data_IF_899157579514
#
_entry.id   IF_899157579514
#
_cell.length_a   1.000
_cell.length_b   1.000
_cell.length_c   1.000
_cell.angle_alpha   90.00
_cell.angle_beta   90.00
_cell.angle_gamma   90.00
#
_symmetry.space_group_name_H-M   'P 1'
#
loop_
_entity.id
_entity.type
_entity.pdbx_description
1 polymer ?
#
# COMPACT_ATOMS: atom_id res chain seq x y z
N UNK A 1 30.15 -14.54 6.04
CA UNK A 1 29.34 -13.28 5.26
C UNK A 1 28.37 -12.10 6.19
N UNK A 2 27.47 -12.99 6.92
CA UNK A 2 26.42 -13.31 7.56
C UNK A 2 26.90 -12.57 8.99
N UNK A 3 27.94 -13.13 9.26
CA UNK A 3 28.52 -12.79 11.13
C UNK A 3 28.84 -11.11 11.26
N UNK A 4 29.29 -11.04 9.73
CA UNK A 4 30.68 -9.38 9.76
C UNK A 4 29.19 -8.64 9.17
N UNK A 5 27.82 -9.21 9.14
CA UNK A 5 26.93 -8.14 8.37
C UNK A 5 26.19 -7.56 9.52
N UNK A 6 25.71 -8.91 10.42
CA UNK A 6 25.05 -8.80 11.47
C UNK A 6 25.72 -8.01 13.01
N UNK A 7 26.88 -8.49 13.06
CA UNK A 7 27.75 -7.57 14.17
C UNK A 7 28.29 -5.76 14.07
N UNK A 8 28.21 -5.62 12.24
CA UNK A 8 28.68 -4.19 12.66
C UNK A 8 27.37 -3.58 11.25
N UNK A 9 27.01 -2.53 11.93
CA UNK A 9 25.60 -1.69 11.47
C UNK A 9 25.70 -1.50 9.92
N UNK A 10 26.92 -0.99 9.61
CA UNK A 10 27.37 -0.24 8.33
C UNK A 10 28.05 -1.29 7.34
N UNK A 11 28.32 -2.70 7.74
CA UNK A 11 28.55 -3.74 6.75
C UNK A 11 27.47 -4.18 5.80
N UNK A 12 26.68 -4.49 6.23
CA UNK A 12 25.67 -4.27 5.41
C UNK A 12 25.08 -3.45 3.96
N UNK A 13 25.49 -2.22 4.07
CA UNK A 13 25.07 -1.03 3.24
C UNK A 13 26.44 -1.15 2.54
N UNK A 14 27.78 -1.49 2.70
CA UNK A 14 29.30 -1.64 2.13
C UNK A 14 28.68 -2.78 1.20
N UNK A 15 27.85 -3.58 1.79
CA UNK A 15 27.84 -4.50 0.41
C UNK A 15 26.65 -5.06 -0.53
N UNK A 16 25.69 -4.28 0.51
CA UNK A 16 24.47 -4.12 -0.57
C UNK A 16 24.06 -3.20 -1.55
N UNK A 17 24.64 -1.76 -1.08
CA UNK A 17 24.38 -1.09 -2.43
C UNK A 17 25.24 -0.85 -3.06
N UNK A 18 26.89 -1.80 -3.39
CA UNK A 18 27.01 -1.78 -4.75
C UNK A 18 26.46 -2.43 -5.60
N UNK A 19 26.21 -4.24 -5.02
CA UNK A 19 25.38 -4.65 -5.60
C UNK A 19 24.37 -4.48 -5.91
N UNK A 20 23.22 -3.31 -5.54
CA UNK A 20 21.85 -2.86 -5.81
C UNK A 20 22.40 -2.25 -7.08
N UNK A 21 23.08 -1.01 -7.12
CA UNK A 21 23.79 -0.39 -8.51
C UNK A 21 24.13 -0.81 -9.56
N UNK A 22 24.91 -2.25 -9.07
CA UNK A 22 25.28 -3.29 -10.33
C UNK A 22 24.17 -3.62 -10.92
N UNK A 23 23.07 -4.25 -10.27
CA UNK A 23 22.08 -4.61 -10.77
C UNK A 23 20.96 -4.16 -11.54
N UNK A 24 20.87 -2.41 -10.72
CA UNK A 24 20.18 -1.91 -11.34
C UNK A 24 20.48 -1.32 -12.81
N UNK A 25 21.98 -0.99 -12.99
CA UNK A 25 22.52 -0.46 -13.90
C UNK A 25 22.51 -1.85 -14.84
N UNK A 26 22.57 -2.86 -14.20
CA UNK A 26 22.21 -4.23 -15.60
C UNK A 26 21.45 -4.48 -15.74
N UNK A 27 19.83 -4.24 -15.16
CA UNK A 27 18.18 -3.64 -15.83
C UNK A 27 17.63 -2.65 -16.55
N UNK A 28 18.59 -1.52 -16.15
CA UNK A 28 18.36 -0.40 -17.38
C UNK A 28 19.19 -0.84 -18.36
N UNK A 29 20.56 -1.30 -18.43
CA UNK A 29 21.06 -1.40 -19.23
C UNK A 29 20.42 -2.71 -21.05
N UNK A 30 19.31 -3.45 -19.98
CA UNK A 30 18.87 -4.65 -20.83
C UNK A 30 17.42 -4.27 -21.16
N UNK A 31 16.50 -2.81 -21.02
CA UNK A 31 15.56 -2.45 -21.11
C UNK A 31 14.84 -2.27 -19.77
N UNK A 32 15.05 -3.26 -18.90
CA UNK A 32 13.78 -3.98 -17.80
C UNK A 32 13.92 -2.36 -16.89
N UNK A 33 12.67 -2.11 -16.72
CA UNK A 33 12.74 -0.79 -15.64
C UNK A 33 13.17 -1.38 -14.31
N UNK A 34 13.88 -0.13 -13.86
CA UNK A 34 15.05 -0.29 -13.19
C UNK A 34 14.15 -0.24 -11.66
N UNK A 35 12.76 -0.30 -10.94
CA UNK A 35 12.53 -0.54 -9.92
C UNK A 35 12.51 -2.52 -10.06
N UNK A 36 12.24 -3.08 -11.11
CA UNK A 36 12.69 -4.69 -10.76
C UNK A 36 13.97 -5.16 -10.17
N UNK A 37 14.51 -4.31 -10.29
CA UNK A 37 16.43 -4.69 -10.08
C UNK A 37 15.87 -4.41 -8.49
N UNK A 38 15.15 -3.58 -7.96
CA UNK A 38 14.85 -3.54 -6.00
C UNK A 38 14.40 -5.22 -5.81
N UNK A 39 13.15 -5.51 -6.79
CA UNK A 39 12.12 -6.61 -6.10
C UNK A 39 12.90 -7.94 -6.44
N UNK A 40 13.55 -7.82 -7.30
CA UNK A 40 15.08 -9.33 -7.49
C UNK A 40 15.76 -9.40 -6.53
N UNK A 41 15.80 -8.20 -5.95
CA UNK A 41 17.15 -8.35 -5.22
C UNK A 41 16.37 -8.46 -3.77
N UNK A 42 15.24 -7.92 -3.67
CA UNK A 42 14.49 -8.05 -2.23
C UNK A 42 14.38 -9.71 -2.27
N UNK A 43 14.05 -10.28 -3.24
CA UNK A 43 13.47 -11.72 -3.23
C UNK A 43 15.28 -12.68 -2.72
N UNK A 44 16.24 -12.35 -3.27
CA UNK A 44 17.29 -12.73 -3.20
C UNK A 44 18.09 -12.49 -1.58
N UNK A 45 17.40 -12.06 -0.63
CA UNK A 45 17.45 -11.84 0.52
C UNK A 45 17.32 -12.95 1.64
N UNK A 46 17.74 -13.42 1.93
CA UNK A 46 17.34 -14.92 3.21
C UNK A 46 16.52 -14.47 4.24
N UNK A 47 15.35 -14.59 4.31
CA UNK A 47 14.29 -14.63 5.18
C UNK A 47 14.59 -15.92 6.68
N UNK A 48 14.72 -16.50 6.49
CA UNK A 48 15.43 -17.60 7.64
C UNK A 48 16.95 -17.03 8.17
N UNK A 49 16.73 -16.58 9.41
CA UNK A 49 18.03 -17.16 10.21
C UNK A 49 18.86 -17.99 10.45
N UNK A 50 20.26 -18.16 10.32
CA UNK A 50 21.23 -19.17 10.50
C UNK A 50 20.97 -20.37 11.65
N UNK A 51 20.76 -21.33 11.29
CA UNK A 51 20.69 -22.48 12.58
C UNK A 51 21.86 -22.82 13.73
N UNK A 52 22.53 -21.66 13.82
CA UNK A 52 23.81 -21.66 14.79
C UNK A 52 23.90 -19.86 15.46
N UNK A 53 22.38 -19.11 15.03
CA UNK A 53 22.37 -18.06 15.46
C UNK A 53 21.72 -17.84 16.90
N UNK A 54 21.47 -17.09 17.27
CA UNK A 54 20.58 -16.64 18.79
C UNK A 54 19.78 -15.62 18.05
N UNK A 55 19.86 -15.06 17.21
CA UNK A 55 18.71 -13.56 16.75
C UNK A 55 17.96 -14.77 16.19
N UNK A 56 16.42 -13.95 17.00
CA UNK A 56 15.07 -14.27 16.80
C UNK A 56 14.93 -13.78 14.73
N UNK A 57 15.44 -12.90 14.03
CA UNK A 57 15.14 -11.96 12.78
C UNK A 57 15.95 -12.93 12.03
N UNK A 58 15.66 -13.05 10.71
CA UNK A 58 16.67 -13.52 9.56
C UNK A 58 16.89 -12.10 8.71
N UNK A 59 17.92 -11.74 8.43
CA UNK A 59 18.53 -10.83 7.32
C UNK A 59 17.41 -9.98 6.22
N UNK A 60 16.24 -10.28 6.06
CA UNK A 60 15.53 -9.61 5.69
C UNK A 60 14.80 -8.85 6.44
N UNK A 61 14.53 -9.00 7.33
CA UNK A 61 13.52 -8.67 8.74
C UNK A 61 14.30 -7.58 9.39
N UNK A 62 15.66 -7.69 9.42
CA UNK A 62 16.71 -6.45 9.70
C UNK A 62 16.72 -5.54 8.63
N UNK A 63 17.15 -5.59 7.62
CA UNK A 63 17.26 -4.71 6.19
C UNK A 63 15.73 -4.35 6.32
N UNK A 64 14.58 -4.84 6.09
CA UNK A 64 12.94 -3.97 6.29
C UNK A 64 13.27 -3.09 7.16
N UNK A 65 13.35 -3.28 8.39
CA UNK A 65 13.20 -2.27 9.33
C UNK A 65 14.23 -1.24 9.30
N UNK A 66 15.58 -1.40 8.95
CA UNK A 66 16.41 -0.30 8.47
C UNK A 66 16.13 0.78 7.10
N UNK A 67 15.66 -0.03 6.06
CA UNK A 67 15.36 0.54 4.84
C UNK A 67 13.63 1.42 5.00
N UNK A 68 13.19 0.48 5.40
CA UNK A 68 11.59 1.43 5.88
C UNK A 68 11.46 2.82 6.70
N UNK A 69 12.34 3.28 7.22
CA UNK A 69 11.76 4.45 7.45
C UNK A 69 12.33 5.34 6.37
N UNK A 70 13.55 5.29 5.61
CA UNK A 70 14.43 5.91 4.56
C UNK A 70 13.29 5.39 3.12
N UNK A 71 12.83 4.25 2.54
CA UNK A 71 11.79 4.54 1.92
C UNK A 71 10.73 5.03 1.95
N UNK A 72 9.95 4.89 3.02
CA UNK A 72 8.26 4.85 3.36
C UNK A 72 9.00 7.17 4.16
N UNK A 73 10.01 7.82 5.03
CA UNK A 73 9.92 9.17 4.49
C UNK A 73 10.81 9.90 3.95
N UNK A 74 10.90 9.10 3.09
CA UNK A 74 12.19 10.12 1.93
C UNK A 74 11.80 9.58 0.49
N UNK A 75 12.11 8.27 -0.14
CA UNK A 75 11.77 8.16 -1.26
C UNK A 75 10.65 8.27 -1.61
N UNK A 76 9.41 7.57 -0.79
CA UNK A 76 8.17 7.89 -1.24
C UNK A 76 7.53 9.31 -1.44
N UNK A 77 7.72 9.97 -0.60
CA UNK A 77 7.16 11.81 -0.74
C UNK A 77 8.09 12.21 -1.53
N UNK A 78 9.49 12.18 -1.85
CA UNK A 78 10.14 12.71 -2.96
C UNK A 78 9.76 11.94 -4.19
N UNK A 79 9.82 11.16 -4.66
CA UNK A 79 9.04 10.25 -5.87
C UNK A 79 7.27 10.96 -5.97
N UNK A 80 6.50 11.15 -5.04
CA UNK A 80 5.51 11.42 -5.33
C UNK A 80 5.40 13.20 -5.45
N UNK A 81 6.44 13.98 -5.11
CA UNK A 81 6.44 15.48 -5.17
C UNK A 81 6.86 15.48 -6.85
N UNK A 82 7.59 14.78 -6.85
CA UNK A 82 8.10 14.99 -8.64
C UNK A 82 6.98 14.28 -9.55
N UNK A 83 6.56 13.02 -9.18
CA UNK A 83 5.73 12.63 -10.44
C UNK A 83 4.30 13.10 -9.99
N UNK A 84 3.38 13.59 -9.12
CA UNK A 84 2.56 14.56 -8.93
C UNK A 84 2.87 16.13 -9.28
N UNK A 85 3.69 17.05 -9.19
CA UNK A 85 4.05 18.22 -9.12
C UNK A 85 4.24 18.75 -10.76
N UNK A 86 4.43 17.73 -11.88
CA UNK A 86 4.32 17.55 -13.32
C UNK A 86 2.37 17.99 -13.43
N UNK A 87 1.57 17.52 -12.83
CA UNK A 87 0.50 17.33 -13.52
C UNK A 87 -0.52 18.62 -12.91
N UNK A 88 0.16 19.91 -12.41
CA UNK A 88 -0.31 20.81 -12.06
C UNK A 88 -0.71 22.01 -12.90
N UNK A 89 -1.79 21.23 -14.28
CA UNK A 89 -2.25 22.22 -15.60
C UNK A 89 -3.53 22.85 -15.22
N UNK A 90 -3.51 23.38 -13.66
CA UNK A 90 -4.70 23.78 -13.28
C UNK A 90 -6.10 23.23 -13.38
N UNK A 91 -7.48 24.86 -13.41
CA UNK A 91 -8.47 23.57 -13.85
C UNK A 91 -8.91 22.94 -14.93
N UNK A 92 -7.95 23.74 -15.99
CA UNK A 92 -8.16 23.15 -16.98
C UNK A 92 -7.59 21.58 -17.05
N UNK A 93 -6.77 21.32 -16.58
CA UNK A 93 -6.35 19.66 -16.61
C UNK A 93 -7.25 18.91 -15.38
N UNK A 94 -7.63 19.34 -14.46
CA UNK A 94 -8.71 18.78 -13.81
C UNK A 94 -10.57 17.95 -14.53
N UNK A 95 -10.89 19.57 -15.38
CA UNK A 95 -11.64 19.32 -16.59
C UNK A 95 -11.90 18.59 -17.47
N UNK A 96 -10.47 18.12 -17.71
CA UNK A 96 -9.75 17.55 -19.01
C UNK A 96 -9.56 15.95 -18.71
N UNK A 97 -9.24 15.62 -17.08
CA UNK A 97 -9.46 14.67 -16.71
C UNK A 97 -11.04 13.83 -16.17
N UNK A 98 -11.76 14.73 -16.07
CA UNK A 98 -13.07 14.32 -15.46
C UNK A 98 -13.93 13.90 -16.69
N UNK A 99 -13.65 14.88 -18.22
CA UNK A 99 -14.38 14.36 -19.64
C UNK A 99 -13.50 13.67 -20.33
N UNK A 100 -12.43 13.54 -20.39
CA UNK A 100 -11.83 12.67 -21.49
C UNK A 100 -12.53 10.90 -20.57
N UNK A 101 -12.35 10.21 -21.76
CA UNK A 101 -12.91 8.56 -21.47
C UNK A 101 -11.29 8.10 -20.80
N UNK A 102 -10.13 8.97 -20.78
CA UNK A 102 -8.70 7.87 -20.15
C UNK A 102 -9.21 8.45 -18.91
N UNK A 103 -9.37 9.85 -18.65
CA UNK A 103 -9.61 9.82 -16.88
C UNK A 103 -10.88 9.17 -16.28
N UNK A 104 -12.06 9.61 -17.12
CA UNK A 104 -12.88 8.75 -16.44
C UNK A 104 -12.68 7.09 -16.29
N UNK A 105 -12.38 6.53 -17.26
CA UNK A 105 -11.69 5.13 -17.22
C UNK A 105 -10.69 4.58 -16.07
N UNK A 106 -9.65 5.49 -15.56
CA UNK A 106 -8.74 5.48 -14.47
C UNK A 106 -9.41 5.82 -13.02
N UNK A 107 -10.51 7.18 -13.02
CA UNK A 107 -10.99 6.82 -11.92
C UNK A 107 -12.05 5.99 -11.80
N UNK A 108 -12.75 5.50 -12.30
CA UNK A 108 -13.79 4.54 -12.13
C UNK A 108 -12.95 3.45 -12.02
N UNK A 109 -11.93 2.68 -12.77
CA UNK A 109 -11.05 1.89 -12.69
C UNK A 109 -10.28 2.00 -11.37
N UNK A 110 -9.71 2.64 -10.72
CA UNK A 110 -9.53 2.96 -9.18
C UNK A 110 -10.31 2.70 -8.31
N UNK A 111 -11.50 3.22 -8.73
CA UNK A 111 -12.58 3.28 -7.34
C UNK A 111 -13.64 2.35 -7.19
N UNK A 112 -14.10 2.01 -8.16
CA UNK A 112 -14.90 0.89 -7.87
C UNK A 112 -14.26 -0.39 -8.53
N UNK A 113 -13.04 -0.32 -9.59
CA UNK A 113 -12.58 -1.61 -9.93
C UNK A 113 -11.96 -2.35 -8.71
N UNK A 114 -10.90 -1.53 -7.48
CA UNK A 114 -10.43 -2.21 -6.62
C UNK A 114 -11.48 -2.35 -5.28
N UNK A 115 -12.24 -2.02 -5.31
CA UNK A 115 -13.33 -2.26 -3.85
C UNK A 115 -13.95 -3.57 -4.54
N UNK A 116 -14.98 -3.23 -5.89
CA UNK A 116 -15.82 -4.54 -6.48
C UNK A 116 -14.18 -5.99 -6.44
N UNK A 117 -12.94 -5.75 -6.69
CA UNK A 117 -12.19 -6.61 -7.09
C UNK A 117 -11.69 -7.21 -5.83
N UNK A 118 -11.64 -6.39 -4.96
CA UNK A 118 -11.43 -6.62 -3.50
C UNK A 118 -12.13 -7.38 -3.06
N UNK A 119 -13.94 -6.75 -2.80
CA UNK A 119 -14.60 -7.02 -1.93
C UNK A 119 -15.35 -8.38 -2.69
N UNK A 120 -15.11 -8.46 -4.32
CA UNK A 120 -15.39 -9.81 -4.87
C UNK A 120 -14.96 -11.03 -5.04
N UNK A 121 -13.33 -10.38 -4.90
CA UNK A 121 -12.31 -12.04 -4.78
C UNK A 121 -13.07 -12.42 -2.88
N UNK A 122 -12.97 -11.33 -2.04
CA UNK A 122 -13.25 -12.13 -0.95
C UNK A 122 -14.11 -12.51 -0.73
N UNK A 123 -15.62 -12.09 -1.44
CA UNK A 123 -16.63 -12.93 -1.68
C UNK A 123 -16.46 -14.42 -2.38
N UNK A 124 -15.85 -14.29 -3.04
CA UNK A 124 -15.34 -15.64 -3.88
C UNK A 124 -14.65 -16.77 -3.11
N UNK A 125 -13.72 -16.07 -2.33
CA UNK A 125 -12.63 -17.19 -1.54
C UNK A 125 -13.84 -17.79 -0.52
N UNK A 126 -14.51 -16.75 0.49
CA UNK A 126 -14.89 -17.28 1.47
C UNK A 126 -16.22 -18.38 0.97
N UNK A 127 -16.60 -17.48 -0.36
CA UNK A 127 -17.74 -18.95 -0.88
C UNK A 127 -17.17 -20.29 -1.20
N UNK A 128 -16.14 -20.57 -1.97
CA UNK A 128 -15.27 -21.69 -2.42
C UNK A 128 -14.76 -22.27 -0.86
N UNK A 129 -14.59 -21.90 -0.40
CA UNK A 129 -13.29 -22.81 0.50
C UNK A 129 -14.61 -22.72 1.88
N UNK A 130 -15.98 -21.94 2.10
CA UNK A 130 -16.36 -22.23 3.21
C UNK A 130 -15.95 -21.67 4.38
N UNK A 131 -14.86 -20.67 3.94
CA UNK A 131 -14.44 -19.88 5.22
C UNK A 131 -15.09 -18.67 5.82
N UNK A 132 -15.42 -18.71 7.00
CA UNK A 132 -16.25 -17.72 7.45
C UNK A 132 -15.59 -16.28 7.91
N UNK A 133 -16.25 -15.08 7.63
CA UNK A 133 -15.52 -13.78 7.87
C UNK A 133 -15.10 -13.86 9.27
N UNK A 134 -14.37 -13.45 10.13
CA UNK A 134 -14.25 -13.09 11.45
C UNK A 134 -15.82 -12.22 11.99
N UNK A 135 -16.21 -13.01 13.21
CA UNK A 135 -17.74 -12.73 13.54
C UNK A 135 -17.59 -10.88 14.27
N UNK A 136 -16.37 -10.14 14.15
CA UNK A 136 -16.37 -9.11 14.25
C UNK A 136 -15.81 -7.71 13.14
N UNK A 137 -16.16 -8.93 11.88
CA UNK A 137 -16.24 -8.07 10.42
C UNK A 137 -17.73 -8.11 10.20
N UNK A 138 -17.83 -6.93 9.68
CA UNK A 138 -19.23 -6.93 8.53
C UNK A 138 -19.05 -6.71 7.11
N UNK A 139 -19.50 -7.33 6.08
CA UNK A 139 -19.25 -6.49 4.76
C UNK A 139 -19.31 -5.71 4.34
N UNK A 140 -19.61 -4.90 4.91
CA UNK A 140 -19.04 -3.33 4.81
C UNK A 140 -17.62 -2.67 5.23
N UNK A 141 -17.33 -3.72 5.88
CA UNK A 141 -16.05 -3.34 6.62
C UNK A 141 -14.76 -3.90 5.63
N UNK A 142 -15.74 -4.79 4.96
CA UNK A 142 -14.61 -5.79 3.69
C UNK A 142 -14.39 -4.37 2.63
N UNK A 143 -16.27 -3.96 2.35
CA UNK A 143 -16.26 -3.22 1.72
C UNK A 143 -15.21 -2.03 1.77
N UNK A 144 -15.48 -1.12 2.69
CA UNK A 144 -15.28 -0.36 3.10
C UNK A 144 -12.97 -0.56 2.95
N UNK A 145 -12.68 -1.68 3.28
CA UNK A 145 -11.48 -1.55 3.20
C UNK A 145 -10.50 -1.37 1.49
N UNK A 146 -11.94 -2.29 0.61
CA UNK A 146 -11.89 -2.48 -0.82
C UNK A 146 -11.77 -0.65 -1.19
N UNK A 147 -12.33 -0.13 -0.79
CA UNK A 147 -12.49 1.54 -1.28
C UNK A 147 -10.99 2.59 -0.82
N UNK A 148 -10.44 1.55 0.14
CA UNK A 148 -9.14 2.34 0.72
C UNK A 148 -8.30 1.63 -0.32
N UNK A 149 -8.60 0.48 -0.68
CA UNK A 149 -7.34 -0.36 -1.93
C UNK A 149 -7.64 0.48 -3.25
N UNK A 150 -8.54 1.42 -3.09
CA UNK A 150 -8.52 2.55 -4.60
C UNK A 150 -7.66 3.83 -4.33
N UNK A 151 -7.14 4.08 -3.09
CA UNK A 151 -6.01 4.96 -3.03
C UNK A 151 -4.70 4.00 -3.62
N UNK A 152 -4.27 4.65 -5.22
CA UNK A 152 -3.39 4.00 -5.94
C UNK A 152 -2.31 5.18 -6.12
N UNK A 153 -2.45 6.10 -5.51
CA UNK A 153 -1.30 7.52 -5.53
C UNK A 153 0.01 7.52 -6.04
N UNK A 154 0.92 6.48 -5.02
CA UNK A 154 2.22 6.47 -5.82
C UNK A 154 2.51 5.19 -7.30
N UNK A 155 2.05 4.75 -6.83
CA UNK A 155 2.39 3.17 -7.69
C UNK A 155 1.43 2.94 -8.99
N UNK A 156 0.08 3.67 -9.02
CA UNK A 156 -0.39 4.22 -9.92
C UNK A 156 -0.18 5.52 -10.83
N UNK A 157 0.65 6.15 -10.49
CA UNK A 157 1.30 7.33 -10.77
C UNK A 157 2.72 7.06 -11.70
N UNK A 158 3.28 6.21 -10.81
CA UNK A 158 4.06 5.08 -11.68
C UNK A 158 3.60 4.24 -12.56
N UNK A 159 2.72 3.54 -12.36
CA UNK A 159 2.00 2.73 -13.64
C UNK A 159 1.26 3.79 -14.82
N UNK A 160 0.98 4.62 -14.67
CA UNK A 160 0.91 5.80 -15.62
C UNK A 160 1.86 6.39 -16.61
N UNK A 161 2.45 6.81 -15.95
CA UNK A 161 4.04 7.50 -16.58
C UNK A 161 4.64 5.81 -17.37
N UNK A 162 5.04 4.77 -17.06
CA UNK A 162 4.70 3.36 -17.80
C UNK A 162 3.52 3.25 -18.61
N UNK A 163 2.58 3.48 -18.88
CA UNK A 163 1.56 3.50 -19.90
C UNK A 163 1.35 3.90 -20.84
N UNK A 164 1.49 5.62 -20.25
CA UNK A 164 1.31 6.39 -21.53
C UNK A 164 2.84 7.20 -21.88
N UNK A 165 3.55 6.64 -21.18
CA UNK A 165 5.02 7.39 -21.33
C UNK A 165 5.21 9.14 -20.86
N UNK A 166 6.24 9.21 -20.97
CA UNK A 166 6.94 10.03 -19.22
C UNK A 166 6.37 11.57 -21.03
N UNK A 167 5.97 12.68 -20.34
CA UNK A 167 5.43 13.58 -20.95
C UNK A 167 4.70 14.44 -22.09
N UNK A 168 3.99 13.36 -22.19
CA UNK A 168 2.90 13.39 -23.06
C UNK A 168 1.12 13.70 -22.50
N UNK A 169 0.49 14.88 -23.10
CA UNK A 169 -0.88 14.93 -22.43
C UNK A 169 -1.48 14.19 -22.02
N UNK A 170 -1.56 12.99 -22.49
CA UNK A 170 -2.36 11.48 -21.86
C UNK A 170 -1.81 11.14 -20.17
N UNK A 171 -0.22 11.30 -20.28
CA UNK A 171 0.01 11.06 -18.99
C UNK A 171 -0.01 12.29 -17.76
N UNK A 172 -0.35 13.30 -18.22
CA UNK A 172 -1.03 14.54 -17.64
C UNK A 172 -2.41 14.23 -17.36
N UNK A 173 -3.31 13.97 -18.17
CA UNK A 173 -4.42 13.93 -18.01
C UNK A 173 -4.49 12.37 -17.03
N UNK A 174 -4.26 11.25 -17.09
CA UNK A 174 -3.53 10.44 -16.08
C UNK A 174 -3.41 10.33 -14.78
N UNK A 175 -2.62 11.70 -14.40
CA UNK A 175 -2.03 11.77 -13.04
C UNK A 175 -3.03 12.11 -12.45
N UNK A 176 -3.78 13.77 -13.26
CA UNK A 176 -4.89 14.35 -12.64
C UNK A 176 -6.01 13.20 -11.82
N UNK A 177 -5.89 12.86 -12.96
CA UNK A 177 -7.10 11.16 -12.80
C UNK A 177 -6.65 10.24 -11.63
N UNK A 178 -5.74 10.10 -11.22
CA UNK A 178 -5.13 9.18 -10.34
C UNK A 178 -5.23 9.67 -8.61
N UNK A 179 -4.88 11.00 -8.53
CA UNK A 179 -5.05 12.22 -7.47
C UNK A 179 -6.45 11.84 -7.22
N UNK A 180 -7.21 12.47 -8.42
CA UNK A 180 -8.76 12.54 -8.12
C UNK A 180 -9.02 11.48 -7.78
N UNK A 181 -8.83 10.08 -8.17
CA UNK A 181 -9.62 9.27 -7.40
C UNK A 181 -9.09 8.88 -6.76
N UNK A 182 -7.81 9.28 -5.97
CA UNK A 182 -7.20 8.76 -4.68
C UNK A 182 -7.58 9.38 -3.30
N UNK A 183 -8.03 10.98 -3.71
CA UNK A 183 -9.09 11.52 -3.00
C UNK A 183 -10.44 11.22 -2.85
N UNK A 184 -11.28 11.07 -4.09
CA UNK A 184 -12.26 10.56 -3.72
C UNK A 184 -12.42 9.05 -2.73
N UNK A 185 -11.63 8.44 -3.59
CA UNK A 185 -11.46 7.16 -2.53
C UNK A 185 -11.26 6.92 -0.76
N UNK A 186 -10.50 8.00 -0.44
CA UNK A 186 -10.23 8.22 1.00
C UNK A 186 -11.40 9.19 1.62
N UNK A 187 -12.39 10.04 0.36
CA UNK A 187 -13.05 10.50 1.41
C UNK A 187 -14.77 8.92 1.30
N UNK A 188 -14.86 8.80 0.35
CA UNK A 188 -15.58 7.18 0.85
C UNK A 188 -15.42 6.74 1.66
N UNK A 189 -13.88 5.93 1.63
CA UNK A 189 -13.75 5.36 2.72
C UNK A 189 -13.98 5.52 3.88
N UNK A 190 -13.19 7.20 4.23
CA UNK A 190 -13.41 7.87 5.31
C UNK A 190 -15.14 8.13 5.78
N UNK A 191 -16.29 8.00 4.78
CA UNK A 191 -17.48 7.86 5.51
C UNK A 191 -17.70 6.73 5.21
N UNK A 192 -17.54 5.30 4.67
CA UNK A 192 -17.86 3.96 5.14
C UNK A 192 -17.61 3.63 6.23
N UNK A 193 -16.20 3.68 6.85
CA UNK A 193 -15.54 3.48 8.00
C UNK A 193 -15.63 4.38 9.01
N UNK A 194 -15.90 5.63 8.93
CA UNK A 194 -16.59 6.46 9.97
C UNK A 194 -17.94 6.04 10.12
N UNK A 195 -18.61 5.76 9.78
CA UNK A 195 -19.90 5.29 10.15
C UNK A 195 -19.93 3.60 11.44
N UNK A 196 -18.68 2.69 10.64
CA UNK A 196 -18.53 2.31 11.45
C UNK A 196 -17.78 1.99 12.45
N UNK A 197 -16.96 2.91 12.61
CA UNK A 197 -16.47 3.28 13.79
C UNK A 197 -17.17 3.83 14.52
N UNK A 198 -17.71 4.00 14.86
CA UNK A 198 -19.28 4.77 15.71
C UNK A 198 -19.85 3.19 16.04
N UNK A 199 -20.04 2.32 15.49
CA UNK A 199 -20.37 1.07 16.29
C UNK A 199 -19.58 0.27 16.86
N UNK A 200 -18.67 0.31 16.27
CA UNK A 200 -17.63 -0.16 17.24
C UNK A 200 -16.92 0.41 19.01
N UNK A 201 -16.56 1.99 18.77
CA UNK A 201 -16.39 2.44 19.49
C UNK A 201 -17.35 1.92 21.10
N UNK A 202 -19.40 1.70 20.66
CA UNK A 202 -20.15 1.57 21.21
C UNK A 202 -19.82 -0.08 21.65
N UNK A 203 -19.58 -0.80 20.90
CA UNK A 203 -19.37 -2.33 21.16
C UNK A 203 -18.15 -1.88 22.15
N UNK A 204 -17.26 -1.72 22.32
CA UNK A 204 -15.91 -1.61 23.06
C UNK A 204 -16.63 -0.97 24.05
N UNK A 205 -17.01 0.03 24.29
CA UNK A 205 -17.24 0.49 25.56
C UNK A 205 -18.56 -0.02 26.19
N UNK A 206 -19.04 -0.75 25.72
CA UNK A 206 -19.84 -1.79 25.78
C UNK A 206 -19.01 -3.16 26.91
N UNK A 207 -18.46 -3.47 26.21
CA UNK A 207 -16.88 -4.70 26.38
C UNK A 207 -16.28 -4.21 27.34
N UNK A 208 -16.02 -2.74 27.70
CA UNK A 208 -14.79 -2.29 28.78
C UNK A 208 -16.09 -1.26 30.14
N UNK A 209 -16.88 -1.31 30.16
CA UNK A 209 -17.73 -0.95 31.19
C UNK A 209 -18.13 -2.33 32.22
N UNK A 210 -17.29 -2.02 33.53
CA UNK A 210 -17.47 -2.56 34.52
C UNK A 210 -18.11 -1.91 35.60
N UNK A 211 -19.40 -1.73 35.66
CA UNK A 211 -19.78 -0.62 36.78
C UNK A 211 -20.24 -1.52 37.90
N UNK A 212 -19.89 -2.11 38.38
CA UNK A 212 -20.34 -3.05 39.37
C UNK A 212 -18.73 -3.59 40.39
N UNK A 213 -17.29 -3.22 39.55
CA UNK A 213 -16.35 -3.48 39.52
C UNK A 213 -15.89 -4.85 39.76
N UNK A 214 -16.37 -5.60 39.86
CA UNK A 214 -16.51 -6.87 39.66
C UNK A 214 -15.11 -7.41 39.20
N UNK A 215 -14.76 -6.75 38.09
CA UNK A 215 -13.43 -7.46 37.09
C UNK A 215 -14.17 -7.96 35.38
N UNK A 216 -15.66 -8.24 35.80
CA UNK A 216 -15.94 -8.57 34.75
C UNK A 216 -16.80 -7.62 33.66
N UNK A 217 -16.78 -7.42 32.23
CA UNK A 217 -17.62 -6.61 32.07
C UNK A 217 -19.31 -6.37 32.22
N UNK A 218 -19.83 -5.84 32.16
CA UNK A 218 -21.42 -5.90 31.89
C UNK A 218 -21.89 -6.31 31.41
N UNK A 219 -21.48 -6.35 30.15
CA UNK A 219 -22.29 -7.03 28.67
C UNK A 219 -21.97 -8.61 28.98
N UNK A 220 -21.04 -9.17 29.38
CA UNK A 220 -20.88 -10.78 29.83
C UNK A 220 -21.56 -11.21 30.98
N UNK A 221 -22.08 -10.75 31.20
CA UNK A 221 -23.22 -11.09 32.95
C UNK A 221 -24.50 -11.23 32.34
N UNK A 222 -25.09 -11.19 31.36
CA UNK A 222 -26.24 -11.08 30.63
C UNK A 222 -26.44 -12.56 30.24
#
# INVERSE_FOLDING_TARGET
FQPLLVRNWWAPWLTLVPLAVVAWVLCYASGVHATVAGVLLAFAVPVRPPADSDTEHGLAGILEHRVRPFSAGVAVPVFAFFSAGVAVGGLQGFTDAVTSSIGLGVIVGLVAGKALGITGSTWLVTRLRHAKLDPDLAWIDVFGLGVIGGIGFTVSLLVSELSFGQGTDFDDIGKVAILTASVLAAVLAAVVLGSRNRHYKSVEIAESLDENHDGTPDRFER
#
